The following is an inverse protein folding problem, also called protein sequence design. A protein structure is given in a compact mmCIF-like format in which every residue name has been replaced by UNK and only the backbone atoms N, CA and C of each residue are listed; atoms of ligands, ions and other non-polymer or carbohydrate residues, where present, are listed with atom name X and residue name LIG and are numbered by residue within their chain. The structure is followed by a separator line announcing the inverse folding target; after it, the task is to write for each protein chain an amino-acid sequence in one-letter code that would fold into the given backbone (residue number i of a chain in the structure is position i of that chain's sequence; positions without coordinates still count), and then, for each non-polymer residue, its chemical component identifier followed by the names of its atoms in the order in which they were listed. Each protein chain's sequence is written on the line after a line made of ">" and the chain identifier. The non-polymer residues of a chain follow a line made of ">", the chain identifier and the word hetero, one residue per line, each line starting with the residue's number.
data_IF_141893178181
#
_entry.id   IF_141893178181
#
_cell.length_a   1.000
_cell.length_b   1.000
_cell.length_c   1.000
_cell.angle_alpha   90.00
_cell.angle_beta   90.00
_cell.angle_gamma   90.00
#
_symmetry.space_group_name_H-M   'P 1'
#
loop_
_entity.id
_entity.type
_entity.pdbx_description
1 polymer ?
#
# COMPACT_ATOMS: atom_id res chain seq x y z
N UNK A 1 -2.62 24.13 -0.29
CA UNK A 1 -1.41 23.37 0.08
C UNK A 1 -2.06 21.84 -0.71
N UNK A 2 -0.80 21.77 -1.52
CA UNK A 2 -1.13 20.25 -2.20
C UNK A 2 -1.35 18.97 -1.04
N UNK A 3 -1.60 18.01 -1.46
CA UNK A 3 -2.01 16.84 -0.05
C UNK A 3 -0.98 15.38 -0.80
N UNK A 4 0.17 15.22 -0.18
CA UNK A 4 0.64 14.07 -0.52
C UNK A 4 0.77 12.86 0.94
N UNK A 5 1.36 11.71 0.29
CA UNK A 5 2.05 10.96 1.27
C UNK A 5 2.48 11.29 3.04
N UNK A 6 2.70 12.45 2.59
CA UNK A 6 3.60 13.08 4.08
C UNK A 6 2.18 13.50 5.08
N UNK A 7 1.08 13.45 4.71
CA UNK A 7 -0.01 13.98 5.41
C UNK A 7 -0.56 12.81 6.19
N UNK A 8 -0.32 11.92 5.24
CA UNK A 8 -1.39 10.74 5.23
C UNK A 8 -0.87 8.95 6.11
N UNK A 9 -0.02 8.93 5.20
CA UNK A 9 1.24 8.15 5.61
C UNK A 9 2.19 7.55 6.55
N UNK A 10 3.36 9.30 6.53
CA UNK A 10 4.42 9.72 7.42
C UNK A 10 4.04 10.46 8.23
N UNK A 11 2.76 10.67 8.59
CA UNK A 11 2.08 11.68 9.79
C UNK A 11 0.72 10.90 10.16
N UNK A 12 0.20 10.64 10.88
CA UNK A 12 -1.29 10.73 11.78
C UNK A 12 -1.97 11.47 10.75
N UNK A 13 -2.96 10.73 10.37
CA UNK A 13 -4.06 11.97 9.29
C UNK A 13 -4.91 12.22 10.42
N UNK A 14 -6.37 13.19 10.63
CA UNK A 14 -7.20 13.96 11.37
C UNK A 14 -7.91 12.80 11.67
N UNK A 15 -8.52 12.05 12.23
CA UNK A 15 -9.00 10.93 12.10
C UNK A 15 -10.43 11.16 12.31
N UNK A 16 -10.92 11.60 10.67
CA UNK A 16 -12.21 12.19 10.24
C UNK A 16 -12.24 11.00 8.39
N UNK A 17 -12.98 10.49 8.68
CA UNK A 17 -13.24 9.59 7.48
C UNK A 17 -13.08 10.76 5.99
N UNK A 18 -14.03 11.66 5.79
CA UNK A 18 -14.01 12.54 5.00
C UNK A 18 -12.51 13.11 4.94
N UNK A 19 -11.73 13.27 5.72
CA UNK A 19 -10.71 13.98 5.47
C UNK A 19 -9.27 13.39 4.99
N UNK A 20 -9.51 12.06 5.50
CA UNK A 20 -8.79 10.95 5.24
C UNK A 20 -9.12 10.64 3.51
N UNK A 21 -10.40 10.42 2.94
CA UNK A 21 -10.67 9.75 1.79
C UNK A 21 -9.90 10.92 0.98
N UNK A 22 -10.36 12.63 0.65
CA UNK A 22 -9.44 13.84 -0.03
C UNK A 22 -8.35 13.80 0.42
N UNK A 23 -8.17 13.55 1.35
CA UNK A 23 -6.37 13.54 1.16
C UNK A 23 -5.64 12.20 0.13
N UNK A 24 -5.87 11.23 0.78
CA UNK A 24 -5.82 10.08 -0.42
C UNK A 24 -6.33 10.26 -1.60
N UNK A 25 -7.44 10.41 -1.87
CA UNK A 25 -8.04 10.21 -3.06
C UNK A 25 -6.98 11.33 -4.44
N UNK A 26 -6.82 12.72 -3.89
CA UNK A 26 -6.25 13.59 -3.67
C UNK A 26 -4.98 13.53 -4.66
N UNK A 27 -3.94 12.69 -3.64
CA UNK A 27 -2.43 12.01 -3.94
C UNK A 27 -2.65 11.10 -4.65
N UNK A 28 -3.83 10.21 -5.15
CA UNK A 28 -3.84 9.36 -6.18
C UNK A 28 -4.28 10.04 -7.69
N UNK A 29 -5.10 11.11 -7.71
CA UNK A 29 -5.18 12.35 -8.43
C UNK A 29 -3.98 12.80 -9.33
N UNK A 30 -3.36 13.43 -8.29
CA UNK A 30 -2.22 14.03 -8.34
C UNK A 30 -0.85 12.97 -9.46
N UNK A 31 -1.21 11.99 -8.96
CA UNK A 31 -0.11 10.59 -9.77
C UNK A 31 -1.19 9.88 -10.64
N UNK A 32 -1.93 10.40 -11.42
CA UNK A 32 -2.50 10.39 -12.40
C UNK A 32 -3.49 9.04 -12.63
N UNK A 33 -4.02 8.82 -11.29
CA UNK A 33 -4.92 7.47 -11.25
C UNK A 33 -6.47 8.04 -10.61
N UNK A 34 -6.66 8.97 -11.87
CA UNK A 34 -8.14 9.69 -11.95
C UNK A 34 -9.43 8.32 -11.70
N UNK A 35 -9.22 7.60 -12.42
CA UNK A 35 -9.94 6.40 -12.15
C UNK A 35 -10.10 5.42 -11.62
N UNK A 36 -9.39 6.09 -10.09
CA UNK A 36 -9.63 5.22 -8.95
C UNK A 36 -10.10 5.91 -7.66
N UNK A 37 -11.19 6.10 -6.80
CA UNK A 37 -11.95 6.72 -6.37
C UNK A 37 -11.39 6.11 -4.74
N UNK A 38 -10.93 5.84 -3.49
CA UNK A 38 -11.17 4.85 -2.61
C UNK A 38 -12.06 5.98 -1.58
N UNK A 39 -12.71 4.72 -0.47
CA UNK A 39 -14.00 5.22 0.28
C UNK A 39 -13.10 4.38 1.63
N UNK A 40 -13.28 5.73 2.55
CA UNK A 40 -12.64 4.94 4.12
C UNK A 40 -13.20 4.18 5.14
N UNK A 41 -13.30 2.89 4.84
CA UNK A 41 -13.97 1.83 5.85
C UNK A 41 -13.35 1.43 7.07
N UNK A 42 -12.06 2.50 7.69
CA UNK A 42 -11.88 2.38 8.73
C UNK A 42 -10.96 3.47 9.46
N UNK A 43 -11.13 4.79 9.86
CA UNK A 43 -10.43 5.89 9.73
C UNK A 43 -9.55 5.62 11.13
N UNK A 44 -9.72 4.43 12.15
CA UNK A 44 -8.62 4.66 13.19
C UNK A 44 -7.10 3.06 12.56
N UNK A 45 -6.27 3.62 13.36
CA UNK A 45 -5.24 2.70 12.84
C UNK A 45 -5.28 1.10 13.07
N UNK A 46 -4.97 0.11 12.23
CA UNK A 46 -4.46 0.62 10.58
C UNK A 46 -6.23 0.74 10.28
N UNK A 47 -5.83 2.29 9.26
CA UNK A 47 -6.51 2.78 8.71
C UNK A 47 -7.05 1.91 7.36
N UNK A 48 -7.80 1.65 6.86
CA UNK A 48 -8.50 0.88 5.77
C UNK A 48 -9.27 1.83 4.86
N UNK A 49 -9.43 1.45 3.39
CA UNK A 49 -10.02 1.69 2.37
C UNK A 49 -9.99 0.77 1.42
N UNK A 50 -11.44 0.83 0.84
CA UNK A 50 -11.33 -0.02 -0.51
C UNK A 50 -12.17 1.08 -1.92
N UNK A 51 -11.86 0.88 -2.72
CA UNK A 51 -12.48 1.25 -4.31
C UNK A 51 -12.23 0.71 -5.16
N UNK A 52 -12.55 0.41 -6.29
CA UNK A 52 -12.47 0.30 -7.64
C UNK A 52 -11.72 1.10 -8.90
N UNK A 53 -11.01 0.05 -9.51
CA UNK A 53 -9.96 0.93 -10.57
C UNK A 53 -10.52 -0.02 -12.03
N UNK A 54 -11.65 0.27 -12.90
CA UNK A 54 -12.27 -0.19 -13.85
C UNK A 54 -12.29 -1.79 -13.70
N UNK A 55 -13.10 -1.63 -12.86
CA UNK A 55 -13.76 -3.09 -12.20
C UNK A 55 -13.29 -3.86 -11.84
N UNK A 56 -12.07 -3.67 -11.23
CA UNK A 56 -11.25 -4.46 -10.51
C UNK A 56 -11.06 -3.95 -8.50
N UNK A 57 -11.39 -4.79 -7.70
CA UNK A 57 -11.19 -3.86 -6.41
C UNK A 57 -9.73 -3.38 -6.19
N UNK A 58 -9.91 -3.07 -5.33
CA UNK A 58 -8.35 -2.09 -4.56
C UNK A 58 -8.96 -1.90 -3.21
N UNK A 59 -8.11 -2.25 -2.62
CA UNK A 59 -7.74 -2.13 -0.88
C UNK A 59 -6.76 -1.55 -0.68
N UNK A 60 -6.76 -0.43 0.37
CA UNK A 60 -5.16 0.04 1.16
C UNK A 60 -5.95 0.07 2.34
N UNK A 61 -4.62 -0.54 3.12
CA UNK A 61 -4.24 -1.02 4.69
C UNK A 61 -2.98 -0.20 4.79
N UNK A 62 -3.12 0.85 5.76
CA UNK A 62 -1.42 1.36 6.85
C UNK A 62 -1.98 1.61 7.82
N UNK A 63 -0.58 1.56 8.77
CA UNK A 63 -0.36 2.31 10.11
C UNK A 63 0.16 3.70 9.65
N UNK A 64 -0.02 4.68 10.05
CA UNK A 64 0.98 5.57 9.78
C UNK A 64 2.47 5.70 10.26
N UNK A 65 3.58 5.81 9.55
CA UNK A 65 4.79 5.64 9.53
C UNK A 65 5.56 4.30 9.66
N UNK A 66 4.53 3.43 9.66
CA UNK A 66 5.30 2.16 9.80
C UNK A 66 5.16 1.15 8.54
N UNK A 67 4.03 0.66 7.82
CA UNK A 67 3.65 -0.10 6.57
C UNK A 67 2.41 0.94 5.69
N UNK A 68 2.14 -0.13 4.64
CA UNK A 68 1.11 0.26 3.79
C UNK A 68 1.30 -1.02 2.91
N UNK A 69 -0.14 -1.27 2.84
CA UNK A 69 -0.93 -2.64 2.40
C UNK A 69 -1.39 -2.07 1.21
N UNK A 70 -1.21 -2.59 -0.58
CA UNK A 70 -2.10 -2.23 -1.37
C UNK A 70 -2.87 -3.83 -1.78
N UNK A 71 -4.03 -4.08 -1.77
CA UNK A 71 -4.71 -5.18 -2.19
C UNK A 71 -5.28 -4.70 -3.74
N UNK A 72 -5.30 -5.83 -4.12
CA UNK A 72 -5.90 -5.51 -5.90
C UNK A 72 -6.17 -6.89 -6.13
N UNK A 73 -7.48 -7.04 -6.64
CA UNK A 73 -7.70 -8.52 -7.70
C UNK A 73 -7.43 -9.15 -8.46
N UNK A 74 -6.43 -8.43 -9.19
CA UNK A 74 -5.45 -8.87 -9.95
C UNK A 74 -3.93 -8.28 -10.14
N UNK A 75 -2.84 -8.65 -10.40
CA UNK A 75 -1.38 -7.96 -9.92
C UNK A 75 -1.60 -6.70 -11.33
N UNK A 76 -1.64 -5.84 -10.78
CA UNK A 76 -0.94 -4.75 -12.11
C UNK A 76 0.60 -3.52 -11.59
N UNK A 77 1.36 -3.88 -12.46
CA UNK A 77 2.46 -3.15 -12.22
C UNK A 77 2.73 -1.57 -12.41
N UNK A 78 1.90 -1.10 -12.90
CA UNK A 78 0.94 0.49 -13.14
C UNK A 78 0.81 0.86 -11.80
N UNK A 79 -0.30 0.26 -11.00
CA UNK A 79 -0.27 0.28 -9.91
C UNK A 79 0.60 0.57 -8.54
N UNK A 80 1.40 -0.68 -8.52
CA UNK A 80 2.55 -0.70 -7.68
C UNK A 80 3.34 -0.11 -8.07
N UNK A 81 4.03 0.34 -9.30
CA UNK A 81 4.92 1.33 -9.37
C UNK A 81 4.13 3.01 -9.06
N UNK A 82 3.07 3.27 -8.99
CA UNK A 82 2.29 4.55 -8.41
C UNK A 82 2.11 4.47 -7.54
N UNK A 83 2.01 3.65 -6.36
CA UNK A 83 2.05 3.68 -5.24
C UNK A 83 3.16 3.78 -4.73
N UNK A 84 4.10 3.28 -5.37
CA UNK A 84 5.73 3.46 -5.06
C UNK A 84 6.19 4.99 -4.94
N UNK A 85 5.69 5.79 -6.42
CA UNK A 85 6.37 7.28 -6.41
C UNK A 85 4.85 7.76 -5.02
N UNK A 86 3.59 7.33 -4.81
CA UNK A 86 3.09 8.00 -3.67
C UNK A 86 3.82 8.06 -2.28
N UNK A 87 4.58 6.89 -2.39
CA UNK A 87 5.33 7.00 -0.86
C UNK A 87 6.51 7.28 -1.39
N UNK A 88 7.06 8.45 -1.93
CA UNK A 88 8.27 8.62 -1.96
C UNK A 88 9.24 7.79 -2.08
N UNK A 89 9.15 7.04 -3.53
CA UNK A 89 10.31 5.86 -3.81
C UNK A 89 10.46 4.81 -2.64
N UNK A 90 9.45 4.42 -1.53
CA UNK A 90 10.02 3.23 -0.96
C UNK A 90 9.62 2.26 -1.21
N UNK A 91 10.40 1.25 -1.26
CA UNK A 91 10.70 0.12 -1.70
C UNK A 91 9.44 -1.06 -1.10
N UNK A 92 8.41 -1.72 -2.34
CA UNK A 92 8.04 -3.20 -1.97
C UNK A 92 8.72 -4.11 -1.49
N UNK A 93 8.56 -4.70 -0.48
CA UNK A 93 9.23 -5.47 0.26
C UNK A 93 9.11 -7.12 0.64
N UNK A 94 7.23 -7.31 0.53
CA UNK A 94 6.25 -8.57 0.15
C UNK A 94 5.41 -8.70 -0.43
N UNK A 95 4.87 -9.49 -1.43
CA UNK A 95 4.26 -9.62 -2.67
C UNK A 95 3.91 -11.25 -2.47
N UNK A 96 2.44 -11.22 -2.46
CA UNK A 96 1.70 -12.33 -1.99
C UNK A 96 0.36 -12.84 -2.42
N UNK A 97 -0.31 -13.82 -2.15
CA UNK A 97 -1.94 -14.08 -2.70
C UNK A 97 -2.44 -14.35 -0.66
N UNK A 98 -3.28 -13.05 -0.96
CA UNK A 98 -3.87 -13.22 0.72
C UNK A 98 -4.82 -14.19 0.93
N UNK A 99 -5.36 -14.59 1.92
CA UNK A 99 -6.61 -15.36 2.24
C UNK A 99 -8.28 -15.12 1.57
N UNK A 100 -8.06 -13.99 1.00
CA UNK A 100 -9.37 -13.42 0.73
C UNK A 100 -8.91 -13.38 -1.41
N UNK A 101 -7.95 -14.26 -1.68
CA UNK A 101 -7.69 -14.27 -3.12
C UNK A 101 -7.34 -12.99 -3.21
N UNK A 102 -7.00 -11.95 -3.22
CA UNK A 102 -6.46 -10.79 -3.33
C UNK A 102 -4.63 -10.69 -3.41
N UNK A 103 -4.31 -10.38 -4.63
CA UNK A 103 -2.96 -9.89 -4.79
C UNK A 103 -2.58 -8.62 -3.86
N UNK A 104 -1.88 -9.13 -3.00
CA UNK A 104 -1.12 -8.08 -1.57
C UNK A 104 0.64 -7.62 -2.30
N UNK A 105 0.52 -6.88 -2.16
CA UNK A 105 2.58 -6.14 -1.97
C UNK A 105 1.86 -4.58 -0.76
N UNK A 106 3.24 -4.87 -0.20
CA UNK A 106 3.69 -4.75 1.11
C UNK A 106 4.68 -3.50 1.28
N UNK A 107 4.52 -2.51 1.69
CA UNK A 107 5.92 -1.37 2.05
C UNK A 107 5.76 -1.23 3.87
N UNK A 108 7.31 -1.25 3.96
CA UNK A 108 7.43 -1.25 5.37
C UNK A 108 8.66 -0.35 5.66
N UNK A 109 8.58 0.45 6.56
CA UNK A 109 9.83 1.28 6.92
C UNK A 109 10.36 0.89 7.78
N UNK A 110 10.27 -0.45 8.27
CA UNK A 110 11.25 -1.45 9.23
C UNK A 110 12.08 -2.34 7.99
N UNK A 111 11.71 -2.56 7.14
CA UNK A 111 12.02 -3.23 5.81
C UNK A 111 11.01 -4.97 5.90
N UNK A 112 10.09 -5.00 6.67
CA UNK A 112 8.90 -6.37 7.31
C UNK A 112 9.61 -7.53 7.27
N UNK A 113 10.66 -7.20 8.20
CA UNK A 113 11.32 -8.36 9.20
C UNK A 113 10.25 -8.97 9.84
N UNK A 114 9.56 -8.22 10.84
CA UNK A 114 8.54 -8.43 11.58
C UNK A 114 6.87 -9.26 10.70
N UNK A 115 7.01 -8.60 9.95
CA UNK A 115 5.79 -9.09 9.17
C UNK A 115 5.93 -9.94 8.54
N UNK A 116 7.26 -10.91 7.86
CA UNK A 116 7.52 -11.77 7.07
C UNK A 116 7.32 -13.18 8.51
N UNK A 117 8.13 -12.83 9.54
CA UNK A 117 7.95 -13.86 10.25
C UNK A 117 6.44 -13.93 10.96
N UNK A 118 5.39 -12.75 10.51
CA UNK A 118 4.06 -13.34 11.10
C UNK A 118 3.49 -14.25 10.18
N UNK A 119 3.68 -14.12 8.85
CA UNK A 119 3.03 -15.08 7.74
C UNK A 119 3.89 -15.96 7.14
N UNK A 120 5.11 -15.80 7.34
CA UNK A 120 6.07 -16.73 6.73
C UNK A 120 5.39 -18.55 7.62
N UNK A 121 5.05 -19.25 6.17
CA UNK A 121 4.64 -20.88 7.03
C UNK A 121 3.31 -20.88 7.60
N UNK A 122 2.28 -19.53 7.38
CA UNK A 122 0.97 -19.86 6.88
C UNK A 122 0.26 -20.13 5.24
N UNK A 123 -0.18 -21.23 5.36
CA UNK A 123 -0.82 -21.56 4.36
C UNK A 123 -1.71 -20.71 3.58
N UNK A 124 -2.72 -20.11 4.82
CA UNK A 124 -3.36 -19.23 4.07
C UNK A 124 -2.84 -17.95 3.32
N UNK A 125 -1.97 -17.86 3.34
CA UNK A 125 -0.99 -16.66 2.25
C UNK A 125 -0.37 -17.77 0.93
N UNK A 126 -0.68 -17.38 -0.34
CA UNK A 126 0.09 -18.32 -1.36
C UNK A 126 1.25 -17.33 -2.03
N UNK A 127 2.09 -18.51 -2.59
CA UNK A 127 3.31 -17.35 -3.20
C UNK A 127 4.06 -15.83 -2.99
N UNK A 128 4.01 -16.67 -1.24
CA UNK A 128 4.49 -15.35 -0.66
C UNK A 128 5.94 -15.08 -0.97
N UNK A 129 6.42 -14.31 -1.75
CA UNK A 129 8.15 -13.86 -1.85
C UNK A 129 8.83 -12.50 -0.82
N UNK A 130 9.36 -12.35 -0.65
CA UNK A 130 10.50 -11.03 -0.24
C UNK A 130 10.98 -10.72 -1.72
N UNK A 131 10.55 -9.45 -1.59
CA UNK A 131 11.05 -8.18 -2.91
C UNK A 131 12.27 -7.97 -2.68
N UNK A 132 13.61 -8.78 -2.79
CA UNK A 132 14.93 -8.80 -2.18
C UNK A 132 15.23 -7.18 -2.55
N UNK A 133 15.79 -5.89 -1.98
CA UNK A 133 16.53 -5.08 -2.31
C UNK A 133 17.52 -5.70 -2.98
N UNK A 134 17.51 -5.39 -4.44
CA UNK A 134 18.42 -5.62 -5.18
C UNK A 134 19.46 -4.48 -4.87
N UNK A 135 20.56 -4.81 -3.63
CA UNK A 135 21.60 -4.56 -3.49
C UNK A 135 22.40 -3.72 -4.20
N UNK A 136 22.64 -2.87 -3.89
CA UNK A 136 24.31 -2.06 -5.03
C UNK A 136 25.35 -3.29 -5.11
N UNK A 137 25.37 -4.31 -6.60
CA UNK A 137 26.40 -4.69 -6.33
C UNK A 137 26.60 -4.43 -7.42
N UNK A 138 27.42 -3.19 -7.12
CA UNK A 138 29.17 -2.67 -8.06
C UNK A 138 29.87 -1.48 -7.17
N UNK A 139 30.66 -2.17 -6.38
CA UNK A 139 31.60 -1.41 -6.46
C UNK A 139 32.40 -2.17 -5.83
N UNK A 140 33.30 -2.81 -6.56
CA UNK A 140 34.61 -3.56 -6.27
C UNK A 140 35.79 -2.32 -6.78
#
# INVERSE_FOLDING_TARGET
>A
MATDARKWFYSTPEPRPYYIEERVNHTLWKNRLQGLTMICTQWTAPIKMEGNWNGMPVRFEWEPGKYFVLRMGEKRKDLIGVVRQMLFGLVPVLEYEDPEGMYAVEWHTDGGAQRWAQIQGNPSYQGLRRIARRSQVNNN
#
